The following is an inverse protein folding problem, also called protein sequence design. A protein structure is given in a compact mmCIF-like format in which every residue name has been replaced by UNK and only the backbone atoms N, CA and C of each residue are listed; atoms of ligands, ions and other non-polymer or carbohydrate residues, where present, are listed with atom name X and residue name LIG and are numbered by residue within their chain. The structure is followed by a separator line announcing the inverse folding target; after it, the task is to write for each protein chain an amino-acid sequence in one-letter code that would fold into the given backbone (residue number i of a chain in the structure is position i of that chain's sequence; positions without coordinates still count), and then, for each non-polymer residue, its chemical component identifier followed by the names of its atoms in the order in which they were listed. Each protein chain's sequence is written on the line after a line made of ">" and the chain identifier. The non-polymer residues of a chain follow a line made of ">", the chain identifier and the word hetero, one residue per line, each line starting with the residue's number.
data_IF_849168053363
#
_entry.id   IF_849168053363
#
_cell.length_a   1.000
_cell.length_b   1.000
_cell.length_c   1.000
_cell.angle_alpha   90.00
_cell.angle_beta   90.00
_cell.angle_gamma   90.00
#
_symmetry.space_group_name_H-M   'P 1'
#
loop_
_entity.id
_entity.type
_entity.pdbx_description
1 polymer ?
#
# COMPACT_ATOMS: atom_id res chain seq x y z
N UNK A 1 15.26 16.55 -6.56
CA UNK A 1 14.26 17.79 -5.63
C UNK A 1 13.20 17.88 -4.96
N UNK A 2 12.60 17.80 -3.99
CA UNK A 2 11.41 17.81 -3.60
C UNK A 2 11.29 19.05 -3.68
N UNK A 3 9.50 19.79 -4.05
CA UNK A 3 8.99 21.01 -4.58
C UNK A 3 8.36 21.00 -3.70
N UNK A 4 8.01 21.86 -2.75
CA UNK A 4 6.72 22.47 -2.18
C UNK A 4 6.25 23.91 -2.50
N UNK A 5 5.07 23.75 -2.76
CA UNK A 5 4.55 25.20 -3.26
C UNK A 5 3.66 25.83 -2.08
N UNK A 6 4.26 27.35 -2.04
CA UNK A 6 3.47 27.81 -0.68
C UNK A 6 2.84 29.39 -1.74
N UNK A 7 1.46 29.34 -1.40
CA UNK A 7 0.90 29.62 -1.92
C UNK A 7 -0.51 30.81 -1.59
N UNK A 8 -0.85 31.41 -1.42
CA UNK A 8 -2.38 32.21 -0.45
C UNK A 8 -3.28 32.00 -1.80
N UNK A 9 -3.27 31.47 -3.03
CA UNK A 9 -4.01 30.65 -3.83
C UNK A 9 -4.41 29.50 -3.30
N UNK A 10 -5.69 29.20 -3.01
CA UNK A 10 -6.33 28.06 -2.46
C UNK A 10 -7.65 27.28 -3.66
N UNK A 11 -7.51 28.07 -4.56
CA UNK A 11 -8.28 27.58 -6.05
C UNK A 11 -7.85 25.66 -6.15
N UNK A 12 -8.64 24.80 -6.69
CA UNK A 12 -8.54 23.95 -6.72
C UNK A 12 -7.91 23.65 -7.99
N UNK A 13 -7.69 24.48 -8.75
CA UNK A 13 -7.36 24.75 -10.12
C UNK A 13 -5.97 24.94 -10.29
N UNK A 14 -5.26 25.76 -9.29
CA UNK A 14 -4.32 26.67 -8.65
C UNK A 14 -3.39 25.59 -8.50
N UNK A 15 -3.35 24.33 -7.33
CA UNK A 15 -2.99 23.44 -7.15
C UNK A 15 -2.75 22.17 -7.80
N UNK A 16 -3.88 21.98 -8.34
CA UNK A 16 -3.67 21.09 -9.73
C UNK A 16 -2.46 21.78 -10.56
N UNK A 17 -2.55 22.89 -11.27
CA UNK A 17 -1.87 23.35 -12.15
C UNK A 17 0.06 23.29 -10.94
N UNK A 18 0.01 23.18 -10.54
CA UNK A 18 1.14 23.06 -9.46
C UNK A 18 1.73 21.74 -9.08
N UNK A 19 0.65 21.04 -9.60
CA UNK A 19 1.07 19.62 -9.34
C UNK A 19 1.68 19.03 -10.76
N UNK A 20 0.89 19.23 -11.83
CA UNK A 20 0.78 19.04 -13.12
C UNK A 20 2.46 20.01 -13.60
N UNK A 21 2.92 21.07 -12.85
CA UNK A 21 4.41 21.30 -13.10
C UNK A 21 5.38 20.71 -12.42
N UNK A 22 4.99 19.55 -11.27
CA UNK A 22 5.81 18.98 -10.69
C UNK A 22 5.91 19.17 -9.29
N UNK A 23 5.20 19.51 -8.38
CA UNK A 23 4.93 19.84 -7.08
C UNK A 23 4.60 18.79 -6.58
N UNK A 24 5.67 18.73 -5.42
CA UNK A 24 5.33 17.33 -4.50
C UNK A 24 4.10 17.89 -3.53
N UNK A 25 3.41 18.61 -3.24
CA UNK A 25 3.03 19.61 -2.51
C UNK A 25 2.21 20.70 -2.22
N UNK A 26 1.13 21.20 -2.01
CA UNK A 26 0.83 22.38 -2.13
C UNK A 26 0.63 22.85 -0.46
N UNK A 27 0.61 23.96 -0.53
CA UNK A 27 0.63 24.42 1.28
C UNK A 27 -0.24 25.91 1.10
N UNK A 28 -1.67 26.46 1.23
CA UNK A 28 -1.88 27.67 1.22
C UNK A 28 -1.55 28.64 2.57
N UNK A 29 -1.10 29.55 2.33
CA UNK A 29 -1.16 30.78 3.47
C UNK A 29 -2.80 30.86 3.66
N UNK A 30 -2.90 31.55 5.05
CA UNK A 30 -1.84 31.38 6.02
C UNK A 30 -2.12 29.81 6.66
N UNK A 31 -0.73 29.60 7.01
CA UNK A 31 -0.20 28.27 7.18
C UNK A 31 0.33 28.36 8.87
N UNK A 32 0.56 26.80 9.24
CA UNK A 32 1.48 26.92 10.90
C UNK A 32 2.19 26.41 10.48
N UNK A 33 3.37 26.65 11.44
CA UNK A 33 5.12 25.62 11.56
C UNK A 33 4.78 24.53 10.99
N UNK A 34 3.91 23.86 12.33
CA UNK A 34 4.13 22.63 12.52
C UNK A 34 3.58 22.16 11.66
N UNK A 35 2.21 22.25 10.41
CA UNK A 35 1.92 21.84 9.55
C UNK A 35 2.96 21.81 8.34
N UNK A 36 3.72 23.10 8.10
CA UNK A 36 4.58 23.43 7.09
C UNK A 36 5.73 21.81 7.24
N UNK A 37 6.35 22.02 8.40
CA UNK A 37 7.05 20.64 8.90
C UNK A 37 6.82 19.45 8.71
N UNK A 38 5.37 19.18 9.36
CA UNK A 38 4.64 18.00 8.88
C UNK A 38 4.85 17.55 7.14
N UNK A 39 4.40 18.45 6.64
CA UNK A 39 4.27 17.60 4.90
C UNK A 39 5.57 18.18 4.32
N UNK A 40 6.61 19.08 4.62
CA UNK A 40 7.82 18.74 4.76
C UNK A 40 8.60 16.83 5.09
N UNK A 41 8.11 16.45 5.85
CA UNK A 41 8.26 15.37 6.38
C UNK A 41 8.27 14.20 6.00
N UNK A 42 6.66 14.34 5.65
CA UNK A 42 5.89 13.53 4.66
C UNK A 42 6.60 13.43 2.96
N UNK A 43 7.11 14.73 2.29
CA UNK A 43 7.55 14.67 0.74
C UNK A 43 8.90 14.32 1.05
N UNK A 44 9.75 14.15 2.45
CA UNK A 44 10.98 13.60 2.48
C UNK A 44 10.70 12.13 2.31
N UNK A 45 10.08 11.88 3.35
CA UNK A 45 9.70 10.31 3.45
C UNK A 45 9.34 9.32 1.91
N UNK A 46 8.58 10.32 0.92
CA UNK A 46 7.84 9.58 -0.15
C UNK A 46 9.34 9.56 -1.34
N UNK A 47 10.39 10.68 -1.28
CA UNK A 47 11.50 10.94 -1.74
C UNK A 47 12.63 9.68 -1.05
N UNK A 48 12.80 9.82 -0.42
CA UNK A 48 13.27 8.42 1.09
C UNK A 48 12.87 6.76 0.56
N UNK A 49 12.00 6.93 0.47
CA UNK A 49 11.04 5.77 -0.26
C UNK A 49 11.44 5.36 -1.36
N UNK A 50 12.16 5.85 -2.14
CA UNK A 50 12.87 5.88 -3.93
C UNK A 50 14.60 4.66 -3.41
N UNK A 51 14.85 5.05 -1.65
CA UNK A 51 16.29 4.54 -1.50
C UNK A 51 16.10 3.27 -1.26
N UNK A 52 14.65 2.52 -1.01
CA UNK A 52 14.64 1.14 -0.87
C UNK A 52 14.46 0.04 -2.22
N UNK A 53 15.05 -0.88 -2.02
CA UNK A 53 15.00 -1.74 -3.05
C UNK A 53 13.64 -1.80 -3.68
N UNK A 54 12.96 -1.28 -5.03
CA UNK A 54 12.12 -1.26 -5.76
C UNK A 54 11.31 -2.67 -5.23
N UNK A 55 11.90 -3.83 -5.47
CA UNK A 55 11.16 -5.18 -5.88
C UNK A 55 11.24 -5.70 -4.10
N UNK A 56 10.90 -6.40 -3.95
CA UNK A 56 10.39 -7.47 -2.39
C UNK A 56 10.43 -8.39 -2.34
N UNK A 57 10.84 -9.67 -2.40
CA UNK A 57 10.42 -10.80 -2.71
C UNK A 57 10.24 -12.02 -1.50
N UNK A 58 9.32 -12.73 -1.83
CA UNK A 58 8.61 -13.77 -0.75
C UNK A 58 8.83 -14.85 -1.37
N UNK A 59 9.60 -16.00 -1.51
CA UNK A 59 9.71 -17.01 -1.97
C UNK A 59 9.70 -16.90 -3.42
N UNK A 60 8.62 -17.51 -4.14
CA UNK A 60 8.61 -17.40 -5.72
C UNK A 60 7.96 -16.28 -6.30
N UNK A 61 7.16 -15.27 -5.14
CA UNK A 61 6.57 -13.93 -5.53
C UNK A 61 7.39 -13.00 -5.56
N UNK A 62 7.38 -11.80 -6.52
CA UNK A 62 8.41 -10.60 -6.43
C UNK A 62 7.24 -9.84 -6.77
N UNK A 63 7.66 -8.67 -5.91
CA UNK A 63 6.52 -7.66 -5.85
C UNK A 63 7.62 -6.51 -6.47
N UNK A 64 7.43 -5.83 -7.57
CA UNK A 64 7.69 -4.43 -8.00
C UNK A 64 7.17 -3.06 -7.62
N UNK A 65 7.56 -2.31 -6.53
CA UNK A 65 6.80 -1.50 -5.51
C UNK A 65 6.79 -0.30 -6.93
N UNK A 66 7.89 0.25 -7.32
CA UNK A 66 8.50 1.31 -8.15
C UNK A 66 7.44 1.09 -9.40
N UNK A 67 7.37 -0.16 -9.91
CA UNK A 67 6.61 -0.56 -11.53
C UNK A 67 5.17 -1.01 -11.07
N UNK A 68 5.04 -1.15 -9.93
CA UNK A 68 3.86 -2.12 -9.68
C UNK A 68 3.07 -3.43 -10.57
N UNK A 69 4.93 -4.03 -10.47
CA UNK A 69 4.74 -4.81 -11.61
C UNK A 69 4.41 -6.45 -10.23
N UNK A 70 3.88 -7.31 -10.65
CA UNK A 70 4.05 -8.31 -9.62
C UNK A 70 4.41 -9.77 -10.45
N UNK A 71 4.89 -10.52 -9.81
CA UNK A 71 5.43 -12.01 -10.59
C UNK A 71 5.11 -13.55 -9.91
N UNK A 72 5.04 -14.39 -10.14
CA UNK A 72 4.90 -15.15 -9.68
C UNK A 72 5.72 -16.67 -10.26
N UNK A 73 6.47 -17.18 -9.98
CA UNK A 73 7.61 -18.14 -10.79
C UNK A 73 7.91 -17.26 -11.53
N UNK A 74 8.67 -16.12 -11.77
CA UNK A 74 8.88 -15.17 -13.06
C UNK A 74 7.50 -15.57 -13.93
N UNK A 75 6.26 -15.44 -14.19
CA UNK A 75 5.87 -15.40 -14.69
C UNK A 75 4.66 -14.02 -14.37
N UNK A 76 4.51 -13.20 -14.98
CA UNK A 76 3.78 -11.70 -14.89
C UNK A 76 2.55 -12.28 -14.78
N UNK A 77 1.62 -11.81 -13.14
CA UNK A 77 0.31 -11.70 -13.10
C UNK A 77 -0.59 -10.23 -13.32
N UNK A 78 -1.29 -10.54 -13.62
CA UNK A 78 -2.54 -9.22 -13.51
C UNK A 78 -3.38 -8.60 -12.42
N UNK A 79 -2.79 -7.73 -12.06
CA UNK A 79 -3.75 -7.97 -10.57
C UNK A 79 -4.71 -5.77 -11.30
N UNK A 80 -5.70 -5.95 -10.73
CA UNK A 80 -6.56 -4.86 -10.56
C UNK A 80 -5.77 -3.71 -9.67
N UNK A 81 -6.21 -2.53 -10.10
CA UNK A 81 -5.64 -1.57 -9.35
C UNK A 81 -5.97 -1.85 -7.54
N UNK A 82 -7.21 -2.06 -7.12
CA UNK A 82 -7.46 -2.09 -6.02
C UNK A 82 -6.94 -3.65 -5.01
N UNK A 83 -6.74 -5.03 -5.93
CA UNK A 83 -6.21 -6.20 -5.85
C UNK A 83 -4.77 -5.65 -5.62
N UNK A 84 -3.62 -4.71 -6.26
CA UNK A 84 -2.51 -4.21 -5.98
C UNK A 84 -2.41 -3.43 -4.86
N UNK A 85 -3.76 -2.42 -4.91
CA UNK A 85 -3.04 -1.91 -3.20
C UNK A 85 -3.46 -2.89 -1.97
N UNK A 86 -4.47 -4.02 -1.64
CA UNK A 86 -4.14 -4.52 -0.90
C UNK A 86 -2.79 -5.57 -0.93
N UNK A 87 -2.67 -5.80 -2.01
CA UNK A 87 -1.18 -6.67 -1.72
C UNK A 87 -0.08 -5.93 -1.20
N UNK A 88 0.26 -4.67 -1.85
CA UNK A 88 1.08 -3.87 -1.36
C UNK A 88 0.84 -3.34 -0.04
N UNK A 89 0.07 -3.05 0.60
CA UNK A 89 -0.48 -3.41 1.88
C UNK A 89 0.30 -4.34 3.08
N UNK A 90 -0.19 -5.51 2.33
CA UNK A 90 0.69 -6.56 2.74
C UNK A 90 2.54 -6.84 2.56
N UNK A 91 2.43 -6.83 1.58
CA UNK A 91 3.91 -6.66 1.18
C UNK A 91 5.13 -5.74 2.04
N UNK A 92 4.62 -4.33 1.95
CA UNK A 92 5.19 -3.75 2.66
C UNK A 92 4.99 -3.18 4.54
N UNK A 93 4.22 -4.51 5.17
CA UNK A 93 3.82 -4.35 6.59
C UNK A 93 4.02 -6.05 6.70
N UNK A 94 5.26 -7.01 6.51
CA UNK A 94 5.24 -8.46 6.72
C UNK A 94 5.04 -8.83 7.87
N UNK A 95 4.52 -9.71 8.12
CA UNK A 95 4.32 -10.32 9.80
C UNK A 95 3.37 -9.34 10.92
N UNK A 96 3.41 -8.25 10.42
CA UNK A 96 1.77 -7.66 10.96
C UNK A 96 0.47 -7.89 11.08
N UNK A 97 -0.29 -8.22 11.96
CA UNK A 97 -1.81 -8.12 11.95
C UNK A 97 -2.28 -6.48 11.38
N UNK A 98 -2.96 -7.19 10.43
CA UNK A 98 -3.72 -5.56 9.55
C UNK A 98 -5.19 -6.13 9.72
N UNK A 99 -5.91 -4.96 10.22
CA UNK A 99 -7.17 -5.07 10.61
C UNK A 99 -8.26 -4.75 9.38
N UNK A 100 -8.96 -5.77 9.40
CA UNK A 100 -10.56 -5.55 8.60
C UNK A 100 -10.28 -3.74 8.17
N UNK A 101 -10.70 -3.19 9.17
CA UNK A 101 -10.87 -1.21 8.63
C UNK A 101 -9.43 -0.50 8.58
N UNK A 102 -8.54 -1.10 8.75
CA UNK A 102 -7.42 -0.86 8.34
C UNK A 102 -6.94 -0.86 6.68
N UNK A 103 -7.07 -2.52 6.36
CA UNK A 103 -7.23 -2.55 4.84
C UNK A 103 -8.35 -1.93 4.18
N UNK A 104 -9.21 -1.87 4.80
CA UNK A 104 -10.52 -1.21 3.98
C UNK A 104 -10.16 0.33 3.48
N UNK A 105 -9.99 1.07 4.74
CA UNK A 105 -9.41 2.17 4.47
C UNK A 105 -7.91 2.83 3.67
N UNK A 106 -7.14 1.57 3.46
CA UNK A 106 -5.82 1.24 2.38
C UNK A 106 -6.53 1.52 1.40
N UNK A 107 -7.12 0.53 1.00
CA UNK A 107 -7.76 -0.28 -0.47
C UNK A 107 -8.55 0.71 -0.81
N UNK A 108 -9.71 1.11 -0.58
CA UNK A 108 -10.97 2.21 -0.89
C UNK A 108 -10.86 3.75 -0.26
N UNK A 109 -10.22 3.80 0.85
CA UNK A 109 -10.38 4.74 1.37
C UNK A 109 -11.12 5.04 3.00
N UNK A 110 -11.53 6.43 3.56
CA UNK A 110 -11.75 6.54 4.43
C UNK A 110 -13.57 6.37 4.83
N UNK A 111 -14.60 6.18 3.90
CA UNK A 111 -15.89 6.02 3.60
C UNK A 111 -16.20 4.22 3.75
N UNK A 112 -15.42 3.58 3.74
CA UNK A 112 -15.39 2.18 3.28
C UNK A 112 -14.88 0.58 4.76
N UNK A 113 -14.78 1.65 6.06
CA UNK A 113 -14.34 1.14 7.01
C UNK A 113 -15.49 0.13 7.72
N UNK A 114 -16.72 0.21 7.02
CA UNK A 114 -16.99 -1.07 7.95
C UNK A 114 -17.60 -2.09 6.66
N UNK A 115 -16.82 -1.87 5.40
CA UNK A 115 -17.36 -2.61 4.04
C UNK A 115 -16.61 -3.97 4.02
N UNK A 116 -16.98 -5.17 4.91
CA UNK A 116 -16.17 -5.89 5.22
C UNK A 116 -16.32 -7.36 3.91
N UNK A 117 -17.36 -6.74 3.19
CA UNK A 117 -17.97 -7.59 2.44
C UNK A 117 -17.00 -7.59 1.40
N UNK A 118 -16.60 -6.18 0.80
CA UNK A 118 -15.68 -5.84 -0.49
C UNK A 118 -13.94 -6.58 -0.03
N UNK A 119 -13.63 -6.52 1.18
CA UNK A 119 -12.55 -6.98 1.58
C UNK A 119 -12.73 -8.85 1.77
N UNK A 120 -13.38 -9.17 1.84
CA UNK A 120 -13.27 -10.80 1.57
C UNK A 120 -13.27 -10.94 -0.15
N UNK A 121 -14.18 -10.46 -0.50
CA UNK A 121 -14.41 -10.93 -2.26
C UNK A 121 -12.69 -10.39 -2.62
N UNK A 122 -11.94 -9.27 -2.51
CA UNK A 122 -10.48 -9.21 -3.21
C UNK A 122 -9.46 -10.10 -2.26
N UNK A 123 -9.96 -10.07 -1.16
CA UNK A 123 -8.70 -10.96 -0.48
C UNK A 123 -8.91 -12.52 -1.22
N UNK A 124 -10.05 -13.03 -1.50
CA UNK A 124 -10.39 -14.45 -2.19
C UNK A 124 -9.75 -14.80 -3.46
N UNK A 125 -9.81 -12.89 -4.19
CA UNK A 125 -9.53 -13.02 -5.55
C UNK A 125 -7.55 -12.85 -5.78
N UNK A 126 -7.72 -11.80 -4.71
CA UNK A 126 -6.07 -12.14 -4.76
C UNK A 126 -4.73 -13.18 -4.28
N UNK A 127 -5.72 -14.14 -3.72
CA UNK A 127 -5.39 -15.35 -2.99
C UNK A 127 -5.17 -16.29 -3.90
N UNK A 128 -6.55 -16.39 -5.23
CA UNK A 128 -6.78 -17.30 -6.29
C UNK A 128 -5.43 -16.50 -7.72
N UNK A 129 -5.04 -15.07 -7.58
CA UNK A 129 -4.08 -14.99 -8.37
C UNK A 129 -2.63 -15.31 -8.08
N UNK A 130 -2.55 -15.70 -6.67
CA UNK A 130 -1.17 -15.95 -6.30
C UNK A 130 -0.88 -17.12 -5.89
N UNK A 131 -2.28 -18.30 -6.24
CA UNK A 131 -2.26 -19.39 -5.78
C UNK A 131 -1.65 -20.15 -4.22
N UNK A 132 -2.85 -19.12 -3.52
CA UNK A 132 -2.62 -18.82 -2.28
C UNK A 132 -4.08 -19.56 -1.81
N UNK A 133 -3.92 -20.76 -1.33
CA UNK A 133 -5.18 -22.14 -0.77
C UNK A 133 -5.15 -21.04 0.62
N UNK A 134 -6.63 -20.79 1.00
CA UNK A 134 -7.13 -20.56 2.53
C UNK A 134 -6.49 -21.62 3.34
N UNK A 135 -6.58 -22.96 3.03
CA UNK A 135 -6.73 -23.97 3.91
C UNK A 135 -5.07 -24.21 4.46
N UNK A 136 -4.40 -23.65 3.58
CA UNK A 136 -2.87 -23.72 3.69
C UNK A 136 -1.87 -22.95 3.29
N UNK A 137 -1.97 -21.40 3.80
CA UNK A 137 -1.56 -19.97 2.99
C UNK A 137 -0.21 -20.10 3.25
N UNK A 138 0.30 -19.89 2.47
CA UNK A 138 1.72 -19.85 1.86
C UNK A 138 2.16 -17.87 2.05
N UNK A 139 0.93 -16.90 1.69
CA UNK A 139 1.05 -15.66 1.71
C UNK A 139 -0.20 -14.60 2.83
N UNK A 140 -1.02 -14.99 2.92
CA UNK A 140 -2.22 -14.34 3.67
C UNK A 140 -2.81 -15.27 4.56
N UNK A 141 -2.56 -15.13 5.63
CA UNK A 141 -3.26 -15.94 6.96
C UNK A 141 -4.32 -15.14 7.18
N UNK A 142 -5.77 -15.95 7.70
CA UNK A 142 -6.61 -15.08 8.06
C UNK A 142 -6.67 -15.23 9.64
N UNK A 143 -6.86 -13.73 10.50
CA UNK A 143 -6.76 -14.05 12.02
C UNK A 143 -8.25 -13.70 12.24
N UNK A 144 -8.86 -15.04 12.97
CA UNK A 144 -10.56 -14.77 12.40
C UNK A 144 -11.01 -13.72 13.68
N UNK A 145 -11.74 -12.74 13.04
CA UNK A 145 -12.62 -11.93 13.62
C UNK A 145 -11.71 -10.54 14.05
N UNK A 146 -10.46 -10.64 13.19
CA UNK A 146 -9.19 -9.56 13.56
C UNK A 146 -8.83 -8.72 12.34
N UNK A 147 -8.52 -9.69 11.32
CA UNK A 147 -7.78 -9.04 9.65
C UNK A 147 -7.45 -10.06 9.44
N UNK A 148 -6.02 -9.70 9.04
CA UNK A 148 -5.45 -11.08 8.02
C UNK A 148 -3.63 -10.54 8.22
N UNK A 149 -2.98 -11.23 7.96
CA UNK A 149 -1.75 -11.14 8.53
C UNK A 149 -0.68 -11.87 7.30
N UNK A 150 0.82 -10.93 6.73
CA UNK A 150 1.07 -11.39 5.24
C UNK A 150 2.38 -12.28 6.29
N UNK A 151 2.61 -13.44 5.76
CA UNK A 151 4.13 -14.40 5.99
C UNK A 151 5.31 -14.28 5.44
N UNK A 152 6.23 -13.44 6.00
CA UNK A 152 7.40 -12.97 5.26
C UNK A 152 8.17 -13.98 5.14
N UNK A 153 8.14 -15.80 5.58
CA UNK A 153 8.88 -16.65 4.77
C UNK A 153 7.35 -17.50 3.99
N UNK A 154 6.72 -17.53 2.60
CA UNK A 154 5.73 -18.21 2.82
C UNK A 154 5.96 -20.02 2.68
N UNK A 155 7.27 -20.46 2.73
CA UNK A 155 7.87 -21.71 3.06
C UNK A 155 7.89 -22.44 4.64
N UNK A 156 8.09 -21.12 5.50
CA UNK A 156 8.16 -21.55 6.84
C UNK A 156 7.06 -22.71 7.20
N UNK A 157 7.10 -23.50 7.82
CA UNK A 157 6.10 -24.15 8.42
C UNK A 157 5.34 -23.37 10.04
N UNK A 158 4.49 -23.29 10.24
CA UNK A 158 4.17 -22.80 11.45
C UNK A 158 3.55 -23.83 12.55
N UNK A 159 4.27 -25.24 12.66
CA UNK A 159 4.28 -26.33 13.37
C UNK A 159 5.66 -25.80 14.04
N UNK A 160 6.64 -25.03 13.33
CA UNK A 160 8.15 -24.71 13.96
C UNK A 160 8.80 -23.90 14.78
N UNK A 161 7.38 -22.58 14.71
CA UNK A 161 7.84 -21.20 15.25
C UNK A 161 7.89 -21.50 17.25
#
# INVERSE_FOLDING_TARGET
>A
VPIIVLSVRDGQRDKVDAFEAGADDYVTKPFGMPELLARMRAVRRRVEGDRRPPVVRFGDLEVDLGRQLVKVDDSPIHLTPTEYRLLEAFATNPGKLLTHRWLLQRAWGPGYATEHQYLRVFIRQLRSKLADDPARPRFIVTEAGLGYRWKPDPDEDPAVS
#
